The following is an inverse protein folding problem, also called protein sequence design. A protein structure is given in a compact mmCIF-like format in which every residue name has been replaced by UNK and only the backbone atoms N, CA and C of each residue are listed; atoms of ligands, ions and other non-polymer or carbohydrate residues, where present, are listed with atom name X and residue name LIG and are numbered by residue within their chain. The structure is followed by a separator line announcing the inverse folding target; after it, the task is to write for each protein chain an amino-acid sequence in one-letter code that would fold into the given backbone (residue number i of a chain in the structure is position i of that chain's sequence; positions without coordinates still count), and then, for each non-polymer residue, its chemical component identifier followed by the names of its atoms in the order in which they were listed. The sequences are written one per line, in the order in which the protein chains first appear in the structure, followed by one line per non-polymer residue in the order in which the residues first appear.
data_IF_175097317435
#
_entry.id   IF_175097317435
#
_cell.length_a   1.000
_cell.length_b   1.000
_cell.length_c   1.000
_cell.angle_alpha   90.00
_cell.angle_beta   90.00
_cell.angle_gamma   90.00
#
_symmetry.space_group_name_H-M   'P 1'
#
loop_
_entity.id
_entity.type
_entity.pdbx_description
1 polymer ?
#
# COMPACT_ATOMS: atom_id res chain seq x y z
N UNK A 1 12.55 -67.17 -6.69
CA UNK A 1 13.29 -67.86 -5.58
C UNK A 1 13.96 -66.07 -4.60
N UNK A 2 13.05 -65.78 -3.72
CA UNK A 2 12.97 -65.37 -2.62
C UNK A 2 14.73 -64.92 -2.48
N UNK A 3 15.34 -63.42 -2.65
CA UNK A 3 16.47 -63.13 -1.94
C UNK A 3 17.16 -63.64 -0.45
N UNK A 4 18.19 -64.12 -0.22
CA UNK A 4 18.37 -64.09 1.29
C UNK A 4 18.36 -62.65 2.52
N UNK A 5 17.98 -61.63 1.72
CA UNK A 5 17.94 -60.30 2.59
C UNK A 5 16.71 -60.23 2.77
N UNK A 6 15.52 -60.54 2.07
CA UNK A 6 14.25 -60.81 2.14
C UNK A 6 14.42 -61.46 3.77
N UNK A 7 14.48 -62.34 3.75
CA UNK A 7 14.37 -63.63 5.25
C UNK A 7 14.92 -63.13 7.02
N UNK A 8 15.79 -61.73 6.42
CA UNK A 8 16.67 -61.09 7.41
C UNK A 8 15.63 -59.99 7.95
N UNK A 9 15.23 -59.49 6.73
CA UNK A 9 14.59 -58.34 6.56
C UNK A 9 12.84 -58.69 7.68
N UNK A 10 12.45 -59.91 7.49
CA UNK A 10 11.35 -60.51 8.05
C UNK A 10 11.33 -60.65 9.21
N UNK A 11 12.32 -61.44 9.87
CA UNK A 11 13.02 -61.67 10.70
C UNK A 11 12.77 -60.56 12.17
N UNK A 12 13.59 -59.09 11.38
CA UNK A 12 13.77 -58.06 11.92
C UNK A 12 12.18 -57.71 12.26
N UNK A 13 11.55 -57.43 11.20
CA UNK A 13 9.92 -56.97 11.09
C UNK A 13 9.61 -57.68 12.59
N UNK A 14 9.24 -59.11 12.35
CA UNK A 14 8.45 -60.15 13.29
C UNK A 14 9.03 -59.58 15.07
N UNK A 15 10.54 -59.34 15.08
CA UNK A 15 11.27 -58.60 16.17
C UNK A 15 10.05 -58.09 16.59
N UNK A 16 10.64 -56.53 15.84
CA UNK A 16 10.19 -55.40 15.95
C UNK A 16 8.45 -54.91 16.66
N UNK A 17 7.87 -55.94 16.18
CA UNK A 17 6.19 -55.82 16.46
C UNK A 17 5.96 -56.73 17.39
N UNK A 18 6.71 -57.76 17.88
CA UNK A 18 6.65 -58.30 19.36
C UNK A 18 7.09 -57.28 20.76
N UNK A 19 8.32 -56.66 20.55
CA UNK A 19 9.10 -55.90 20.95
C UNK A 19 8.54 -54.51 22.34
N UNK A 20 9.21 -54.24 23.18
CA UNK A 20 8.22 -53.38 23.79
C UNK A 20 9.16 -51.65 23.24
N UNK A 21 8.26 -50.80 22.90
CA UNK A 21 8.80 -49.69 22.68
C UNK A 21 10.05 -48.80 23.17
N UNK A 22 10.73 -48.58 23.79
CA UNK A 22 11.90 -48.80 24.40
C UNK A 22 13.24 -49.75 23.72
N UNK A 23 12.90 -51.00 23.36
CA UNK A 23 14.05 -51.52 22.65
C UNK A 23 14.10 -51.52 21.08
N UNK A 24 12.78 -50.82 20.54
CA UNK A 24 12.62 -50.93 19.13
C UNK A 24 14.19 -50.06 18.87
N UNK A 25 14.25 -48.80 19.29
CA UNK A 25 15.56 -48.27 18.77
C UNK A 25 16.48 -48.96 18.55
N UNK A 26 17.10 -50.37 19.52
CA UNK A 26 18.05 -50.66 19.68
C UNK A 26 18.18 -51.75 18.31
N UNK A 27 16.89 -52.54 18.22
CA UNK A 27 16.93 -53.39 16.74
C UNK A 27 17.17 -52.79 15.31
N UNK A 28 16.50 -51.72 15.76
CA UNK A 28 16.61 -50.73 14.48
C UNK A 28 18.01 -50.51 13.65
N UNK A 29 18.73 -50.47 15.24
CA UNK A 29 20.39 -49.98 14.99
C UNK A 29 21.29 -51.78 13.92
N UNK A 30 20.43 -52.92 13.90
CA UNK A 30 21.17 -53.99 13.25
C UNK A 30 20.53 -53.93 11.87
N UNK A 31 19.75 -52.51 11.29
CA UNK A 31 19.50 -52.06 9.79
C UNK A 31 21.16 -51.37 9.24
N UNK A 32 22.01 -50.71 10.29
CA UNK A 32 23.57 -49.89 10.22
C UNK A 32 24.20 -51.50 9.79
N UNK A 33 24.11 -52.60 9.88
CA UNK A 33 25.16 -53.27 9.66
C UNK A 33 24.62 -54.12 8.32
N UNK A 34 23.38 -53.99 7.87
CA UNK A 34 22.84 -54.56 6.91
C UNK A 34 23.41 -53.30 5.73
N UNK A 35 23.29 -52.22 5.83
CA UNK A 35 23.53 -51.22 5.20
C UNK A 35 24.65 -51.45 4.78
N UNK A 36 26.08 -51.70 5.58
CA UNK A 36 27.29 -51.58 5.56
C UNK A 36 27.92 -52.80 4.74
N UNK A 37 27.05 -53.91 4.88
CA UNK A 37 27.56 -55.15 4.32
C UNK A 37 27.59 -55.28 2.81
N UNK A 38 26.57 -54.34 2.13
CA UNK A 38 25.98 -54.32 0.78
C UNK A 38 26.91 -52.84 -0.08
N UNK A 39 27.57 -53.22 -1.07
CA UNK A 39 28.56 -51.81 -1.48
C UNK A 39 27.47 -50.83 -2.00
N UNK A 40 27.89 -49.47 -2.02
CA UNK A 40 26.74 -48.28 -2.51
C UNK A 40 26.95 -48.17 -3.68
N UNK A 41 25.59 -48.18 -4.34
CA UNK A 41 25.18 -47.63 -5.58
C UNK A 41 24.95 -49.38 -6.31
N UNK A 42 24.90 -50.49 -5.57
CA UNK A 42 24.93 -51.41 -5.88
C UNK A 42 22.96 -51.50 -5.91
N UNK A 43 22.94 -52.87 -7.51
CA UNK A 43 21.33 -52.81 -7.63
C UNK A 43 20.44 -53.69 -6.12
N UNK A 44 21.77 -54.25 -5.74
CA UNK A 44 20.90 -55.27 -4.35
C UNK A 44 21.32 -53.99 -3.07
N UNK A 45 21.88 -53.10 -3.22
CA UNK A 45 21.10 -51.99 -2.40
C UNK A 45 20.03 -51.18 -3.00
N UNK A 46 18.89 -51.20 -3.75
CA UNK A 46 18.14 -50.67 -4.21
C UNK A 46 17.09 -51.54 -3.66
N UNK A 47 16.98 -52.81 -3.96
CA UNK A 47 15.98 -53.80 -3.55
C UNK A 47 16.23 -53.70 -2.25
N UNK A 48 17.36 -53.75 -1.32
CA UNK A 48 17.13 -53.64 -0.32
C UNK A 48 16.35 -52.60 0.25
N UNK A 49 16.18 -51.40 0.22
CA UNK A 49 16.02 -50.13 0.20
C UNK A 49 14.52 -49.96 -0.12
N UNK A 50 13.75 -50.53 -1.26
CA UNK A 50 12.74 -51.35 -1.45
C UNK A 50 12.18 -51.58 -0.96
N UNK A 51 12.62 -53.21 -0.26
CA UNK A 51 12.34 -53.60 0.59
C UNK A 51 11.69 -53.21 2.30
N UNK A 52 12.94 -52.39 2.87
CA UNK A 52 12.87 -51.60 3.44
C UNK A 52 11.59 -50.74 3.47
N UNK A 53 11.27 -50.40 2.58
CA UNK A 53 10.25 -49.25 2.62
C UNK A 53 8.75 -49.92 2.87
N UNK A 54 8.61 -51.46 1.84
CA UNK A 54 7.82 -52.22 1.75
C UNK A 54 7.35 -52.58 3.32
N UNK A 55 7.51 -53.04 3.96
CA UNK A 55 7.72 -53.32 5.30
C UNK A 55 8.09 -51.90 6.45
N UNK A 56 7.91 -51.09 5.82
CA UNK A 56 7.61 -49.87 6.74
C UNK A 56 8.59 -49.63 7.50
N UNK A 57 9.96 -50.10 7.41
CA UNK A 57 10.67 -50.10 8.48
C UNK A 57 11.30 -48.38 8.53
N UNK A 58 11.00 -47.67 7.64
CA UNK A 58 11.59 -46.15 6.97
C UNK A 58 10.36 -45.71 7.98
N UNK A 59 9.10 -45.98 7.99
CA UNK A 59 8.62 -45.41 8.65
C UNK A 59 8.44 -45.30 10.28
N UNK A 60 8.78 -46.85 10.56
CA UNK A 60 9.13 -47.40 12.04
C UNK A 60 10.41 -46.55 12.35
N UNK A 61 11.77 -46.13 11.54
CA UNK A 61 12.19 -44.93 11.91
C UNK A 61 12.44 -43.69 12.11
N UNK A 62 11.08 -42.85 11.85
CA UNK A 62 10.49 -41.73 11.80
C UNK A 62 9.79 -41.59 12.44
N UNK A 63 8.70 -42.64 13.13
CA UNK A 63 7.98 -42.97 14.62
C UNK A 63 9.26 -42.97 15.52
N UNK A 64 9.82 -43.92 15.73
CA UNK A 64 10.84 -43.68 16.85
C UNK A 64 11.71 -42.52 16.95
N UNK A 65 12.10 -41.60 16.12
CA UNK A 65 12.65 -40.17 16.64
C UNK A 65 11.97 -39.84 17.13
N UNK A 66 10.76 -39.56 17.14
CA UNK A 66 9.38 -39.02 18.37
C UNK A 66 9.85 -38.77 19.89
N UNK A 67 10.42 -39.99 20.16
CA UNK A 67 10.56 -40.38 21.49
C UNK A 67 11.41 -39.86 22.09
N UNK A 68 11.39 -40.09 23.32
CA UNK A 68 12.57 -39.26 24.18
C UNK A 68 13.50 -40.41 24.66
N UNK A 69 14.48 -40.01 23.67
CA UNK A 69 16.06 -41.02 24.55
C UNK A 69 16.96 -40.96 25.13
N UNK A 70 16.64 -39.95 26.34
CA UNK A 70 17.32 -40.09 27.97
C UNK A 70 16.48 -41.06 28.38
N UNK A 71 15.67 -42.42 28.19
CA UNK A 71 15.14 -43.43 28.66
C UNK A 71 16.05 -44.61 27.94
N UNK A 72 16.24 -44.39 26.51
CA UNK A 72 17.18 -45.28 25.72
C UNK A 72 18.01 -46.01 25.98
N UNK A 73 18.29 -47.44 26.02
CA UNK A 73 19.65 -47.97 25.85
C UNK A 73 20.71 -47.42 24.57
N UNK A 74 21.99 -46.76 25.26
CA UNK A 74 22.59 -45.29 24.07
C UNK A 74 22.11 -44.41 23.95
N UNK A 75 21.25 -44.04 24.72
CA UNK A 75 20.89 -42.45 24.49
C UNK A 75 20.64 -41.51 23.61
N UNK A 76 21.38 -40.11 23.49
CA UNK A 76 21.35 -39.50 21.99
C UNK A 76 22.09 -39.99 21.17
N UNK A 77 23.51 -41.11 21.41
CA UNK A 77 23.91 -41.50 20.57
C UNK A 77 23.18 -42.76 19.57
N UNK A 78 22.40 -43.40 19.49
CA UNK A 78 20.91 -44.07 19.12
C UNK A 78 20.30 -43.16 18.42
N UNK A 79 19.84 -42.51 18.91
CA UNK A 79 19.13 -41.26 18.26
C UNK A 79 20.18 -41.07 16.66
N UNK A 80 20.67 -40.43 17.02
CA UNK A 80 21.87 -40.03 16.08
C UNK A 80 22.45 -41.09 14.86
N UNK A 81 22.56 -42.38 15.43
CA UNK A 81 22.45 -43.60 14.55
C UNK A 81 21.31 -43.76 13.35
N UNK A 82 20.22 -43.41 14.23
CA UNK A 82 18.95 -43.71 13.57
C UNK A 82 18.65 -42.62 12.53
N UNK A 83 19.13 -41.88 13.05
CA UNK A 83 19.10 -40.74 12.11
C UNK A 83 20.00 -40.60 11.06
N UNK A 84 21.18 -41.02 10.78
CA UNK A 84 21.94 -41.66 10.12
C UNK A 84 21.61 -42.76 8.84
N UNK A 85 20.98 -43.55 9.76
CA UNK A 85 20.24 -45.03 9.14
C UNK A 85 19.00 -44.45 8.37
N UNK A 86 18.38 -43.73 8.75
CA UNK A 86 16.98 -43.44 8.12
C UNK A 86 17.38 -42.40 6.87
N UNK A 87 18.85 -40.91 7.24
CA UNK A 87 19.22 -40.32 5.79
C UNK A 87 19.37 -41.41 4.73
N UNK A 88 20.48 -42.30 5.26
CA UNK A 88 20.68 -43.58 3.84
C UNK A 88 20.22 -44.46 3.77
N UNK A 89 19.31 -44.66 4.42
CA UNK A 89 17.63 -45.47 3.54
C UNK A 89 16.87 -44.68 2.57
N UNK A 90 16.71 -43.44 2.77
CA UNK A 90 15.77 -42.37 1.97
C UNK A 90 16.48 -41.78 0.57
N UNK A 91 17.99 -41.72 0.85
CA UNK A 91 18.61 -40.95 -0.02
C UNK A 91 19.41 -42.00 -1.07
N UNK A 92 18.30 -41.80 -2.43
CA UNK A 92 18.97 -42.84 -3.64
C UNK A 92 17.62 -43.81 -3.94
N UNK A 93 16.61 -43.75 -3.13
CA UNK A 93 15.57 -44.56 -3.15
C UNK A 93 14.15 -44.10 -3.87
N UNK A 94 14.09 -44.86 -4.98
CA UNK A 94 13.07 -43.86 -5.66
C UNK A 94 11.79 -45.10 -5.37
N UNK A 95 10.78 -45.23 -5.09
CA UNK A 95 9.83 -46.16 -4.40
C UNK A 95 8.82 -46.28 -5.58
N UNK A 96 8.82 -47.84 -6.19
CA UNK A 96 7.67 -47.83 -7.13
C UNK A 96 6.13 -48.09 -6.29
N UNK A 97 6.30 -48.69 -5.37
CA UNK A 97 4.80 -47.93 -4.63
C UNK A 97 4.86 -47.14 -3.79
N UNK A 98 3.75 -46.11 -3.79
CA UNK A 98 3.08 -45.30 -3.17
C UNK A 98 3.85 -43.74 -3.32
N UNK A 99 4.33 -43.28 -4.16
CA UNK A 99 5.53 -42.21 -4.59
C UNK A 99 5.29 -41.01 -4.00
N UNK A 100 3.99 -41.05 -4.06
CA UNK A 100 3.33 -39.42 -2.85
C UNK A 100 3.38 -39.70 -1.83
N UNK A 101 3.20 -40.81 -1.00
CA UNK A 101 3.82 -40.61 -0.10
C UNK A 101 4.97 -40.47 1.10
N UNK A 102 5.93 -41.17 0.19
CA UNK A 102 7.12 -41.42 0.58
C UNK A 102 7.25 -39.37 0.17
N UNK A 103 7.49 -38.86 -1.07
CA UNK A 103 7.78 -37.58 -0.85
C UNK A 103 6.98 -36.52 -0.18
N UNK A 104 5.65 -36.44 0.14
CA UNK A 104 4.75 -35.43 0.46
C UNK A 104 4.75 -35.86 2.13
N UNK A 105 4.58 -36.87 2.16
CA UNK A 105 4.37 -37.06 3.61
C UNK A 105 5.73 -37.76 4.38
N UNK A 106 6.33 -38.64 3.99
CA UNK A 106 7.57 -39.33 4.80
C UNK A 106 8.47 -38.97 5.02
N UNK A 107 9.13 -37.97 4.00
CA UNK A 107 10.23 -36.75 4.03
C UNK A 107 10.51 -35.85 4.37
N UNK A 108 8.78 -34.90 4.66
CA UNK A 108 8.75 -34.28 5.73
C UNK A 108 9.10 -34.65 6.82
N UNK A 109 8.38 -35.70 6.96
CA UNK A 109 8.54 -35.83 8.41
C UNK A 109 9.48 -36.35 8.99
N UNK A 110 10.58 -37.02 8.15
CA UNK A 110 11.97 -37.48 8.54
C UNK A 110 13.04 -36.13 9.30
N UNK A 111 12.37 -35.07 8.28
CA UNK A 111 13.37 -33.44 7.89
C UNK A 111 12.89 -32.86 9.52
N UNK A 112 11.55 -33.05 9.72
CA UNK A 112 10.94 -32.52 11.07
C UNK A 112 11.51 -32.93 12.25
N UNK A 113 11.21 -34.44 12.37
CA UNK A 113 12.16 -35.35 13.31
C UNK A 113 13.22 -35.17 13.93
N UNK A 114 14.22 -35.10 12.45
CA UNK A 114 16.00 -34.68 12.51
C UNK A 114 15.84 -33.04 13.55
N UNK A 115 15.15 -32.19 13.06
CA UNK A 115 14.92 -30.94 13.62
C UNK A 115 14.62 -30.55 14.80
N UNK A 116 13.45 -31.64 15.32
CA UNK A 116 13.33 -31.40 16.95
C UNK A 116 14.20 -32.33 17.80
N UNK A 117 14.44 -33.16 16.88
CA UNK A 117 16.09 -34.08 17.83
C UNK A 117 16.94 -33.57 17.75
N UNK A 118 17.72 -32.53 16.88
CA UNK A 118 18.46 -31.91 17.18
C UNK A 118 18.51 -30.72 17.95
N UNK A 119 16.98 -29.78 18.26
CA UNK A 119 17.17 -29.31 19.07
C UNK A 119 16.76 -29.53 20.91
N UNK A 120 16.44 -30.60 20.46
CA UNK A 120 16.67 -31.61 22.11
C UNK A 120 17.89 -31.72 22.59
N UNK A 121 18.61 -32.27 21.41
CA UNK A 121 20.45 -32.12 21.70
C UNK A 121 21.28 -31.00 22.07
N UNK A 122 20.88 -30.02 21.75
CA UNK A 122 21.43 -28.92 21.55
C UNK A 122 21.04 -28.24 22.79
N UNK A 123 19.65 -27.96 23.40
CA UNK A 123 18.70 -27.62 24.69
C UNK A 123 19.76 -28.54 26.00
N UNK A 124 20.00 -29.62 25.51
CA UNK A 124 20.46 -30.80 26.67
C UNK A 124 22.03 -30.44 26.60
N UNK A 125 23.02 -29.60 25.39
CA UNK A 125 24.72 -29.40 25.30
C UNK A 125 24.72 -28.04 25.89
N UNK A 126 23.86 -27.29 25.90
CA UNK A 126 23.71 -25.80 26.68
C UNK A 126 23.40 -25.97 27.98
N UNK A 127 22.85 -27.52 28.06
CA UNK A 127 22.26 -27.31 29.96
C UNK A 127 23.66 -27.62 30.38
N UNK A 128 24.28 -28.68 29.82
CA UNK A 128 24.89 -29.74 30.54
C UNK A 128 26.57 -29.07 30.84
N UNK A 129 27.01 -29.17 32.04
CA UNK A 129 28.41 -28.56 32.45
C UNK A 129 29.46 -29.50 32.47
N UNK A 130 29.47 -30.95 32.33
CA UNK A 130 30.35 -32.03 32.24
C UNK A 130 30.97 -32.28 30.94
N UNK A 131 32.32 -32.30 30.94
CA UNK A 131 32.93 -32.10 29.40
C UNK A 131 32.82 -33.53 29.05
N UNK A 132 32.72 -34.40 29.21
CA UNK A 132 32.80 -35.96 28.37
C UNK A 132 31.00 -36.14 28.08
N UNK A 133 29.94 -35.53 28.91
CA UNK A 133 28.60 -35.76 28.48
C UNK A 133 28.47 -34.61 27.37
N UNK A 134 29.08 -33.45 27.36
CA UNK A 134 29.40 -32.62 26.42
C UNK A 134 29.63 -32.75 25.06
N UNK A 135 31.04 -33.59 25.08
CA UNK A 135 31.48 -34.08 24.23
C UNK A 135 30.27 -35.29 23.29
N UNK A 136 29.86 -35.91 23.98
CA UNK A 136 29.11 -36.85 23.22
C UNK A 136 27.59 -36.63 22.62
N UNK A 137 27.35 -35.74 23.48
CA UNK A 137 26.37 -34.66 22.98
C UNK A 137 26.54 -34.14 21.45
N UNK A 138 27.82 -33.16 21.81
CA UNK A 138 28.02 -32.97 20.74
C UNK A 138 28.32 -33.28 19.27
N UNK A 139 28.90 -34.59 19.66
CA UNK A 139 29.22 -35.78 18.69
C UNK A 139 27.76 -36.40 18.06
N UNK A 140 26.75 -36.30 18.69
CA UNK A 140 25.20 -36.72 18.40
C UNK A 140 25.13 -35.40 17.60
N UNK A 141 24.62 -34.36 18.23
CA UNK A 141 24.23 -33.51 17.28
C UNK A 141 24.97 -33.32 16.04
N UNK A 142 25.83 -33.10 16.00
CA UNK A 142 26.80 -33.04 14.58
C UNK A 142 26.34 -34.39 13.55
N UNK A 143 26.20 -35.61 14.20
CA UNK A 143 25.86 -36.53 13.02
C UNK A 143 24.31 -36.40 13.00
N UNK A 144 23.09 -36.04 13.73
CA UNK A 144 22.06 -35.55 13.04
C UNK A 144 22.13 -34.37 11.84
N UNK A 145 22.84 -33.55 12.21
CA UNK A 145 23.10 -32.26 11.56
C UNK A 145 23.49 -32.54 9.72
N UNK A 146 24.84 -33.49 10.18
CA UNK A 146 25.02 -34.02 8.97
C UNK A 146 24.18 -35.33 8.48
N UNK A 147 23.52 -35.90 8.95
CA UNK A 147 22.17 -37.11 8.30
C UNK A 147 21.50 -35.78 7.71
N UNK A 148 20.94 -35.12 8.35
CA UNK A 148 19.80 -34.12 7.91
C UNK A 148 20.56 -33.30 6.17
N UNK A 149 22.04 -32.68 6.32
CA UNK A 149 22.80 -32.56 5.30
C UNK A 149 22.46 -33.76 4.24
N UNK A 150 22.66 -34.54 4.57
CA UNK A 150 22.42 -35.64 3.64
C UNK A 150 21.37 -36.28 2.51
N UNK A 151 20.09 -35.77 3.82
CA UNK A 151 18.61 -36.18 3.12
C UNK A 151 18.72 -35.00 2.12
N UNK A 152 18.79 -33.79 2.39
CA UNK A 152 18.34 -32.83 1.40
C UNK A 152 19.43 -32.33 0.14
N UNK A 153 20.47 -32.85 0.25
CA UNK A 153 21.46 -33.07 -0.69
C UNK A 153 21.23 -34.36 -1.29
N UNK A 154 20.29 -35.13 -0.95
CA UNK A 154 19.89 -35.99 -2.09
C UNK A 154 18.47 -35.68 -2.46
N UNK A 155 17.58 -34.79 -1.91
CA UNK A 155 16.55 -34.61 -2.04
C UNK A 155 15.87 -33.26 -1.86
N UNK A 156 16.49 -32.31 -3.10
CA UNK A 156 16.96 -30.46 -3.33
C UNK A 156 15.07 -30.20 -2.46
N UNK A 157 14.38 -30.87 -3.11
CA UNK A 157 13.11 -30.15 -2.31
C UNK A 157 13.18 -30.08 -1.02
N UNK A 158 13.55 -30.90 -0.58
CA UNK A 158 13.71 -30.99 1.54
C UNK A 158 14.34 -29.48 1.71
N UNK A 159 15.51 -29.22 0.96
CA UNK A 159 16.15 -28.08 1.41
C UNK A 159 14.76 -26.58 2.12
N UNK A 160 13.65 -26.41 1.15
CA UNK A 160 12.84 -25.68 0.71
C UNK A 160 11.95 -25.90 2.29
N UNK A 161 12.08 -27.30 2.27
CA UNK A 161 11.22 -27.60 3.74
C UNK A 161 11.67 -27.33 4.93
N UNK A 162 13.09 -27.42 4.86
CA UNK A 162 13.89 -27.42 5.83
C UNK A 162 13.96 -25.73 6.36
N UNK A 163 13.71 -24.92 5.47
CA UNK A 163 14.01 -23.30 6.01
C UNK A 163 12.43 -22.99 6.29
N UNK A 164 11.64 -23.68 6.38
CA UNK A 164 10.17 -23.13 6.03
C UNK A 164 9.64 -23.92 7.66
N UNK A 165 10.62 -25.03 8.27
CA UNK A 165 10.34 -25.33 9.53
C UNK A 165 10.69 -24.15 11.34
N UNK A 166 9.88 -23.67 11.83
CA UNK A 166 10.20 -23.17 12.90
C UNK A 166 11.37 -23.59 13.74
N UNK A 167 11.22 -24.92 13.82
CA UNK A 167 12.49 -25.24 14.60
C UNK A 167 14.01 -25.56 14.48
N UNK A 168 14.35 -24.98 12.82
CA UNK A 168 15.51 -24.72 11.90
C UNK A 168 15.53 -23.25 12.26
N UNK A 169 15.04 -22.42 12.66
CA UNK A 169 14.64 -20.86 13.11
C UNK A 169 15.18 -21.43 14.33
N UNK A 170 14.51 -21.69 15.68
CA UNK A 170 14.72 -21.82 16.64
C UNK A 170 16.68 -22.52 16.62
N UNK A 171 16.81 -23.84 16.25
CA UNK A 171 18.38 -24.13 16.07
C UNK A 171 19.59 -22.91 15.78
N UNK A 172 18.94 -21.87 14.54
CA UNK A 172 19.76 -21.20 14.30
C UNK A 172 19.97 -19.98 15.56
N UNK A 173 18.50 -19.71 16.59
CA UNK A 173 19.08 -18.98 17.35
C UNK A 173 19.72 -19.61 18.79
N UNK A 174 20.72 -19.64 18.47
CA UNK A 174 21.58 -19.93 19.67
C UNK A 174 22.67 -19.07 19.92
N UNK A 175 23.19 -18.58 21.04
CA UNK A 175 24.25 -18.17 21.45
C UNK A 175 25.60 -19.26 21.68
N UNK A 176 24.85 -20.27 21.40
CA UNK A 176 26.95 -21.31 21.88
C UNK A 176 27.23 -21.29 20.14
N UNK A 177 28.53 -21.05 20.22
CA UNK A 177 29.36 -20.98 19.31
C UNK A 177 29.31 -21.95 18.87
N UNK A 178 29.58 -23.52 19.28
CA UNK A 178 29.74 -24.75 18.97
C UNK A 178 28.61 -25.31 17.66
N UNK A 179 27.39 -25.28 18.79
CA UNK A 179 26.28 -25.70 17.67
C UNK A 179 25.85 -24.56 16.52
N UNK A 180 25.94 -23.50 17.35
CA UNK A 180 25.80 -22.31 15.77
C UNK A 180 26.87 -22.55 14.96
N UNK A 181 27.89 -22.91 15.27
CA UNK A 181 28.74 -22.89 13.97
C UNK A 181 28.44 -23.94 13.01
N UNK A 182 27.86 -25.17 13.62
CA UNK A 182 27.30 -26.57 12.63
C UNK A 182 25.84 -26.18 12.06
N UNK A 183 24.98 -25.37 12.96
CA UNK A 183 23.83 -24.82 12.30
C UNK A 183 24.12 -23.60 11.12
N UNK A 184 25.19 -23.14 11.20
CA UNK A 184 25.30 -22.36 10.12
C UNK A 184 25.65 -22.71 9.30
N UNK A 185 26.62 -23.69 9.20
CA UNK A 185 27.14 -24.89 8.00
C UNK A 185 26.20 -25.72 7.40
N UNK A 186 24.54 -25.75 8.20
CA UNK A 186 23.19 -26.32 7.22
C UNK A 186 22.74 -25.35 6.74
N UNK A 187 22.74 -23.98 6.99
CA UNK A 187 22.20 -22.91 6.56
C UNK A 187 23.18 -22.83 5.07
N UNK A 188 24.71 -22.72 5.47
CA UNK A 188 25.30 -22.59 3.78
C UNK A 188 24.86 -23.78 3.59
N UNK A 189 24.50 -24.92 3.68
CA UNK A 189 24.62 -25.87 2.47
C UNK A 189 23.15 -26.02 1.74
N UNK A 190 21.84 -25.21 2.43
CA UNK A 190 21.34 -25.58 1.90
C UNK A 190 21.35 -24.02 0.58
N UNK A 191 21.87 -23.46 1.09
CA UNK A 191 21.77 -22.04 0.14
C UNK A 191 22.71 -22.21 -1.09
N UNK A 192 23.56 -23.38 -0.57
CA UNK A 192 24.58 -23.94 -1.81
C UNK A 192 23.67 -24.99 -2.94
N UNK A 193 23.07 -25.96 -2.08
CA UNK A 193 22.55 -27.19 -2.62
C UNK A 193 21.43 -26.48 -3.70
N UNK A 194 20.50 -25.67 -3.51
CA UNK A 194 19.33 -24.87 -4.69
C UNK A 194 19.36 -23.13 -4.23
N UNK A 195 20.11 -22.50 -5.42
CA UNK A 195 20.12 -21.15 -5.60
C UNK A 195 19.01 -20.53 -6.28
N UNK A 196 17.98 -21.44 -6.40
CA UNK A 196 16.31 -21.11 -6.59
C UNK A 196 15.40 -21.24 -5.23
N UNK A 197 16.29 -21.92 -4.49
CA UNK A 197 15.17 -21.99 -3.30
C UNK A 197 14.73 -20.47 -2.84
N UNK A 198 15.45 -19.47 -2.62
CA UNK A 198 15.22 -18.42 -1.86
C UNK A 198 14.30 -17.54 -3.08
N UNK A 199 13.49 -17.88 -3.96
CA UNK A 199 12.83 -17.03 -4.58
C UNK A 199 11.30 -17.91 -4.41
N UNK A 200 11.36 -19.39 -3.86
CA UNK A 200 10.34 -20.00 -3.41
C UNK A 200 10.23 -19.83 -2.03
N UNK A 201 10.63 -19.35 -1.10
CA UNK A 201 10.72 -19.03 0.47
C UNK A 201 9.91 -17.65 0.41
N UNK A 202 8.90 -17.78 1.45
CA UNK A 202 7.43 -16.57 1.22
C UNK A 202 8.99 -15.28 2.55
N UNK A 203 8.44 -14.08 2.58
CA UNK A 203 9.37 -13.14 2.97
C UNK A 203 8.97 -13.39 4.70
N UNK A 204 7.81 -13.95 5.24
CA UNK A 204 7.99 -14.10 6.34
C UNK A 204 8.41 -15.24 6.79
N UNK A 205 9.26 -16.29 6.08
CA UNK A 205 9.99 -16.83 6.59
C UNK A 205 11.62 -16.22 6.62
N UNK A 206 12.06 -15.52 5.39
CA UNK A 206 12.98 -14.75 5.55
C UNK A 206 14.02 -14.13 6.56
N UNK A 207 12.84 -12.93 6.34
CA UNK A 207 13.09 -12.17 7.60
C UNK A 207 13.42 -12.66 8.88
N UNK A 208 12.95 -13.33 9.88
CA UNK A 208 13.63 -14.12 10.77
C UNK A 208 14.65 -14.78 10.70
N UNK A 209 15.27 -15.24 9.98
CA UNK A 209 16.60 -15.29 9.04
C UNK A 209 17.44 -14.91 8.69
N UNK A 210 17.13 -13.35 8.56
CA UNK A 210 18.04 -12.20 8.04
C UNK A 210 17.91 -11.70 9.34
N UNK A 211 17.06 -11.34 10.18
CA UNK A 211 17.20 -10.51 11.50
C UNK A 211 18.23 -11.65 12.61
N UNK A 212 18.34 -13.09 12.55
CA UNK A 212 18.76 -13.52 13.30
C UNK A 212 20.69 -13.41 12.61
N UNK A 213 20.78 -13.81 11.38
CA UNK A 213 22.23 -13.69 10.87
C UNK A 213 22.93 -12.12 11.06
N UNK A 214 22.06 -11.15 11.13
CA UNK A 214 22.40 -9.50 11.53
C UNK A 214 22.75 -9.95 12.81
N UNK A 215 21.65 -10.16 13.85
CA UNK A 215 22.38 -10.31 14.82
C UNK A 215 23.56 -11.28 15.33
N UNK A 216 23.42 -12.05 14.72
CA UNK A 216 25.22 -12.94 14.92
C UNK A 216 26.03 -11.84 14.68
N UNK A 217 26.01 -11.28 13.19
CA UNK A 217 26.97 -10.42 12.97
C UNK A 217 27.81 -9.02 13.84
N UNK A 218 25.69 -8.82 14.42
CA UNK A 218 26.18 -7.96 15.84
C UNK A 218 26.86 -8.14 17.05
N UNK A 219 26.28 -9.02 17.76
CA UNK A 219 26.75 -10.05 18.73
C UNK A 219 28.15 -10.59 19.11
N UNK A 220 28.49 -11.83 18.01
CA UNK A 220 29.13 -12.51 17.91
C UNK A 220 30.54 -11.92 17.77
N UNK A 221 31.69 -12.31 18.39
CA UNK A 221 33.03 -12.09 18.47
C UNK A 221 34.11 -13.23 17.61
N UNK A 222 33.28 -13.97 17.59
CA UNK A 222 33.75 -15.53 16.32
C UNK A 222 33.94 -15.31 15.05
N UNK A 223 35.19 -15.55 14.57
CA UNK A 223 35.15 -14.92 13.42
C UNK A 223 34.77 -15.93 12.18
N UNK A 224 34.57 -17.51 12.71
CA UNK A 224 33.92 -18.24 12.08
C UNK A 224 32.49 -18.14 11.95
N UNK A 225 31.92 -17.45 13.02
CA UNK A 225 30.18 -17.22 13.05
C UNK A 225 30.28 -16.10 12.03
N UNK A 226 31.02 -15.14 12.17
CA UNK A 226 30.77 -13.60 11.33
C UNK A 226 31.38 -13.85 10.00
N UNK A 227 32.31 -14.96 9.36
CA UNK A 227 32.85 -15.53 8.01
C UNK A 227 31.59 -16.32 7.49
N UNK A 228 30.59 -17.14 8.57
CA UNK A 228 29.62 -17.56 7.97
C UNK A 228 28.61 -16.69 7.72
N UNK A 229 28.01 -16.57 8.69
CA UNK A 229 26.87 -15.10 8.67
C UNK A 229 27.25 -14.13 7.23
N UNK A 230 28.20 -13.44 7.31
CA UNK A 230 28.33 -12.82 6.07
C UNK A 230 28.11 -13.37 4.48
N UNK A 231 28.67 -14.63 5.00
CA UNK A 231 28.55 -15.35 3.38
C UNK A 231 27.59 -15.76 3.15
N UNK A 232 26.60 -16.07 4.14
CA UNK A 232 25.51 -16.63 3.98
C UNK A 232 24.36 -15.43 3.16
N UNK A 233 24.47 -14.13 3.60
CA UNK A 233 24.02 -13.04 3.29
C UNK A 233 24.28 -12.68 1.82
N UNK A 234 25.86 -12.71 1.55
CA UNK A 234 26.18 -12.92 0.53
C UNK A 234 25.42 -13.22 -1.00
N UNK A 235 25.49 -14.83 -0.77
CA UNK A 235 24.50 -15.84 -1.09
C UNK A 235 23.18 -15.62 -1.11
N UNK A 236 22.69 -14.87 -0.10
CA UNK A 236 20.91 -14.57 -0.52
C UNK A 236 20.17 -13.78 -0.83
N UNK A 237 21.73 -12.56 -1.14
CA UNK A 237 21.80 -11.42 -1.75
C UNK A 237 21.97 -11.77 -3.56
N UNK A 238 22.96 -12.56 -3.57
CA UNK A 238 22.99 -13.39 -5.09
C UNK A 238 21.83 -13.76 -5.62
N UNK A 239 21.41 -14.78 -4.95
CA UNK A 239 20.10 -15.65 -5.43
C UNK A 239 18.84 -14.70 -5.19
N UNK A 240 18.94 -13.30 -4.53
CA UNK A 240 17.61 -12.84 -4.57
C UNK A 240 17.43 -11.27 -4.48
N UNK A 241 18.08 -10.40 -5.51
CA UNK A 241 18.80 -9.23 -5.66
C UNK A 241 17.80 -8.36 -4.57
N UNK A 242 16.48 -8.06 -4.49
CA UNK A 242 15.77 -7.39 -3.64
C UNK A 242 16.21 -7.65 -2.04
N UNK A 243 16.78 -8.78 -1.78
CA UNK A 243 17.20 -9.28 -0.27
C UNK A 243 18.10 -7.82 -0.21
N UNK A 244 18.90 -7.66 -0.82
CA UNK A 244 19.85 -6.15 -0.64
C UNK A 244 19.34 -5.10 -0.60
N UNK A 245 18.57 -4.86 -0.92
CA UNK A 245 17.22 -3.52 -0.71
C UNK A 245 16.86 -3.64 0.22
N UNK A 246 16.22 -4.52 0.77
CA UNK A 246 15.43 -5.18 2.03
C UNK A 246 16.64 -4.79 3.33
N UNK A 247 17.86 -5.69 2.98
CA UNK A 247 18.60 -5.40 4.14
C UNK A 247 19.57 -3.75 3.73
N UNK A 248 19.31 -2.78 3.16
CA UNK A 248 19.07 -1.24 3.06
C UNK A 248 18.16 -1.03 3.77
N UNK A 249 17.11 -1.34 3.66
CA UNK A 249 15.72 -0.61 4.46
C UNK A 249 15.57 -1.13 6.41
N UNK A 250 16.03 -2.41 6.73
CA UNK A 250 15.67 -3.18 7.61
C UNK A 250 16.66 -2.27 8.60
N UNK A 251 18.33 -2.65 8.15
CA UNK A 251 19.38 -2.63 9.00
C UNK A 251 20.13 -1.33 8.94
N UNK A 252 19.46 0.06 8.74
CA UNK A 252 20.10 1.20 9.47
C UNK A 252 21.32 0.86 10.28
N UNK A 253 22.70 1.68 9.73
CA UNK A 253 24.03 1.45 10.01
C UNK A 253 24.85 0.20 10.53
N UNK A 254 24.10 -0.85 9.63
CA UNK A 254 24.85 -2.42 9.54
C UNK A 254 26.01 -2.32 8.62
N UNK A 255 26.11 -1.30 7.91
CA UNK A 255 27.65 -1.41 7.56
C UNK A 255 28.75 -0.54 8.04
N UNK A 256 28.26 0.26 8.47
CA UNK A 256 29.56 0.96 9.42
C UNK A 256 30.11 0.24 10.75
N UNK A 257 28.79 -0.79 11.23
CA UNK A 257 28.97 -1.86 12.36
C UNK A 257 29.73 -2.91 11.66
N UNK A 258 29.70 -3.62 10.78
CA UNK A 258 30.56 -4.01 9.46
C UNK A 258 31.88 -3.84 9.55
N UNK A 259 31.80 -2.30 9.18
CA UNK A 259 33.10 -2.21 8.91
C UNK A 259 33.98 -2.14 9.96
N UNK A 260 33.81 -1.63 11.30
CA UNK A 260 34.44 -1.55 12.13
C UNK A 260 34.63 -2.63 12.90
N UNK A 261 33.78 -3.51 13.34
CA UNK A 261 33.67 -5.22 14.16
C UNK A 261 34.16 -6.22 13.60
N UNK A 262 34.51 -5.82 11.66
CA UNK A 262 34.80 -7.65 11.23
C UNK A 262 36.44 -6.96 9.93
N UNK A 263 36.90 -5.95 9.91
CA UNK A 263 38.07 -6.02 9.26
C UNK A 263 39.21 -5.94 9.90
N UNK A 264 39.68 -6.98 9.45
CA UNK A 264 41.05 -7.77 9.64
C UNK A 264 40.72 -9.34 10.46
N UNK A 265 39.62 -9.23 10.46
CA UNK A 265 39.64 -10.79 11.27
C UNK A 265 39.08 -12.41 10.34
N UNK A 266 39.90 -11.91 8.84
CA UNK A 266 40.16 -12.47 8.54
C UNK A 266 39.61 -13.67 7.03
N UNK A 267 38.52 -12.77 6.75
CA UNK A 267 37.52 -12.89 5.77
C UNK A 267 37.55 -11.86 5.28
N UNK A 268 38.13 -10.91 4.83
CA UNK A 268 37.90 -9.55 4.28
C UNK A 268 37.16 -9.48 3.00
N UNK A 269 37.43 -10.03 2.32
CA UNK A 269 36.91 -10.03 0.79
C UNK A 269 35.24 -10.69 0.61
N UNK A 270 34.53 -11.52 1.52
CA UNK A 270 33.21 -11.35 1.33
C UNK A 270 32.52 -10.45 2.11
N UNK A 271 33.53 -9.58 3.00
CA UNK A 271 32.81 -8.37 4.09
C UNK A 271 32.74 -7.34 3.14
N UNK A 272 34.14 -6.96 2.22
CA UNK A 272 34.11 -6.39 1.30
C UNK A 272 32.93 -6.18 0.17
N UNK A 273 32.49 -7.55 -0.48
CA UNK A 273 31.61 -7.43 -1.51
C UNK A 273 30.28 -7.20 -0.68
N UNK A 274 29.61 -7.64 0.61
CA UNK A 274 29.12 -7.70 1.41
C UNK A 274 28.59 -5.89 1.42
N UNK A 275 29.73 -5.15 1.57
CA UNK A 275 29.73 -3.58 2.07
C UNK A 275 29.35 -3.22 0.97
N UNK A 276 29.72 -3.67 -0.21
CA UNK A 276 29.23 -2.58 -1.51
C UNK A 276 27.71 -3.27 -1.77
N UNK A 277 27.44 -4.02 -1.86
CA UNK A 277 26.02 -4.56 -1.89
C UNK A 277 25.18 -3.40 -1.39
N UNK A 278 25.56 -3.05 0.15
CA UNK A 278 24.88 -2.38 0.84
C UNK A 278 24.86 -1.07 0.60
N UNK A 279 25.56 -0.47 0.23
CA UNK A 279 26.18 0.71 -0.74
C UNK A 279 25.04 1.50 -1.71
N UNK A 280 25.19 0.14 -2.79
CA UNK A 280 23.75 0.39 -4.04
C UNK A 280 23.04 0.75 -3.42
N UNK A 281 22.47 0.04 -2.32
CA UNK A 281 21.25 0.29 -2.20
C UNK A 281 21.17 1.61 -1.03
N UNK A 282 21.93 2.27 -0.24
CA UNK A 282 21.92 3.21 0.39
C UNK A 282 21.63 4.50 -0.43
N UNK A 283 22.80 4.49 -1.86
CA UNK A 283 22.85 5.71 -2.48
C UNK A 283 20.99 5.71 -3.18
N UNK A 284 20.66 4.49 -3.60
CA UNK A 284 19.38 5.43 -4.72
C UNK A 284 18.01 5.93 -3.35
N UNK A 285 18.13 5.57 -1.80
CA UNK A 285 17.30 5.74 -1.40
C UNK A 285 17.75 7.15 -0.89
N UNK A 286 18.86 7.52 -0.51
CA UNK A 286 19.66 8.69 -0.72
C UNK A 286 18.99 9.79 -1.53
N UNK A 287 19.12 9.49 -2.60
CA UNK A 287 19.12 10.16 -3.72
C UNK A 287 17.06 9.88 -4.06
N UNK A 288 17.03 9.08 -4.10
CA UNK A 288 15.54 9.28 -3.83
C UNK A 288 14.36 10.30 -2.63
N UNK A 289 15.40 10.28 -1.76
CA UNK A 289 14.66 11.31 -0.73
C UNK A 289 15.01 12.77 -0.87
N UNK A 290 15.81 12.73 -1.63
CA UNK A 290 16.57 14.50 -1.60
C UNK A 290 15.62 14.36 -2.83
N UNK A 291 15.42 13.61 -3.97
CA UNK A 291 14.71 13.81 -4.87
C UNK A 291 12.99 14.81 -4.17
N UNK A 292 12.70 13.33 -3.30
CA UNK A 292 11.40 14.14 -2.54
C UNK A 292 11.25 15.66 -1.89
N UNK A 293 11.94 15.29 -0.74
CA UNK A 293 12.30 17.13 -0.31
C UNK A 293 12.42 18.06 -0.84
N UNK A 294 13.26 17.62 -2.45
CA UNK A 294 12.80 18.91 -3.26
C UNK A 294 11.46 19.16 -4.34
N UNK A 295 11.05 17.98 -4.39
CA UNK A 295 9.64 18.09 -5.04
C UNK A 295 8.61 18.76 -3.87
N UNK A 296 8.88 18.40 -2.48
CA UNK A 296 8.21 18.86 -1.65
C UNK A 296 8.36 20.29 -1.43
N UNK A 297 9.48 21.31 -1.35
CA UNK A 297 9.85 22.36 -1.39
C UNK A 297 9.63 23.48 -2.43
N UNK A 298 9.59 22.33 -3.61
CA UNK A 298 9.07 22.48 -5.07
C UNK A 298 7.36 22.99 -4.76
N UNK A 299 6.91 22.04 -4.45
CA UNK A 299 5.34 22.83 -4.02
C UNK A 299 4.97 23.37 -3.40
N UNK A 300 5.66 23.39 -2.14
CA UNK A 300 5.14 24.52 -1.15
C UNK A 300 5.66 25.59 -1.39
N UNK A 301 6.95 25.94 -2.22
CA UNK A 301 7.00 27.71 -2.79
C UNK A 301 6.27 28.24 -4.12
N UNK A 302 5.79 26.93 -4.71
CA UNK A 302 4.38 27.33 -5.50
C UNK A 302 3.37 27.36 -5.01
N UNK A 303 2.65 26.83 -4.23
CA UNK A 303 1.66 27.16 -3.03
C UNK A 303 1.51 28.66 -3.00
N UNK A 304 2.84 28.82 -1.86
CA UNK A 304 3.01 30.51 -1.22
C UNK A 304 2.72 31.17 -2.60
N UNK A 305 3.40 31.15 -3.76
CA UNK A 305 3.49 32.26 -4.58
C UNK A 305 1.91 32.39 -5.37
N UNK A 306 1.37 31.54 -5.59
CA UNK A 306 -0.23 31.28 -5.81
C UNK A 306 -1.13 32.39 -5.02
N UNK A 307 -0.68 31.96 -3.46
CA UNK A 307 -1.52 33.43 -2.32
C UNK A 307 -0.90 33.91 -2.21
N UNK A 308 0.35 34.19 -2.34
CA UNK A 308 0.95 35.71 -2.60
C UNK A 308 0.29 36.69 -3.76
N UNK A 309 0.21 35.85 -5.17
CA UNK A 309 -0.07 36.84 -6.14
C UNK A 309 -1.88 36.77 -6.44
N UNK A 310 -2.96 36.04 -5.41
CA UNK A 310 -4.34 36.37 -5.04
C UNK A 310 -4.63 37.03 -4.50
N UNK A 311 -3.58 37.22 -3.05
CA UNK A 311 -3.36 38.18 -2.07
C UNK A 311 -3.76 39.75 -2.30
N UNK A 312 -1.91 39.70 -3.18
CA UNK A 312 -1.49 41.11 -4.34
C UNK A 312 -2.79 41.97 -4.63
N UNK A 313 -3.59 40.61 -5.27
CA UNK A 313 -4.70 40.98 -6.56
C UNK A 313 -6.01 41.46 -5.41
N UNK A 314 -6.34 41.02 -4.63
CA UNK A 314 -7.33 41.75 -3.67
C UNK A 314 -7.68 42.62 -2.81
N UNK A 315 -6.47 43.86 -2.76
CA UNK A 315 -7.33 45.43 -2.54
C UNK A 315 -7.89 45.78 -3.64
N UNK A 316 -6.96 45.85 -4.76
CA UNK A 316 -7.17 46.30 -5.93
C UNK A 316 -9.15 45.80 -6.42
N UNK A 317 -9.83 44.54 -5.89
CA UNK A 317 -11.02 44.55 -6.16
C UNK A 317 -11.77 44.82 -5.32
N UNK A 318 -11.08 44.69 -3.81
CA UNK A 318 -12.39 45.35 -2.60
C UNK A 318 -12.41 47.00 -3.43
N UNK A 319 -11.70 47.57 -3.92
CA UNK A 319 -11.23 49.04 -3.81
C UNK A 319 -12.21 49.24 -5.00
N UNK A 320 -12.44 48.22 -6.19
CA UNK A 320 -12.67 48.33 -7.35
C UNK A 320 -14.77 48.60 -6.75
N UNK A 321 -15.19 47.03 -6.19
CA UNK A 321 -16.24 47.14 -5.33
C UNK A 321 -16.30 48.04 -4.87
N UNK A 322 -16.05 48.72 -3.42
CA UNK A 322 -16.60 49.87 -2.82
C UNK A 322 -16.28 50.92 -3.89
N UNK A 323 -15.77 51.24 -4.98
CA UNK A 323 -15.97 52.56 -5.68
C UNK A 323 -17.82 51.87 -6.43
N UNK A 324 -17.23 50.89 -6.83
CA UNK A 324 -19.02 50.40 -7.44
C UNK A 324 -20.51 50.78 -6.61
N UNK A 325 -20.14 50.27 -5.47
CA UNK A 325 -20.81 50.34 -4.16
C UNK A 325 -21.46 51.76 -4.12
N UNK A 326 -20.01 52.98 -3.58
CA UNK A 326 -20.79 54.09 -3.61
C UNK A 326 -21.38 54.69 -4.61
N UNK A 327 -20.90 54.78 -5.71
CA UNK A 327 -21.14 55.33 -6.95
C UNK A 327 -22.71 54.50 -6.98
N UNK A 328 -23.45 53.84 -7.01
CA UNK A 328 -24.53 53.10 -6.78
C UNK A 328 -25.47 53.93 -6.02
N UNK A 329 -24.85 53.75 -4.59
CA UNK A 329 -25.73 54.52 -3.34
C UNK A 329 -25.84 56.04 -3.92
N UNK A 330 -24.77 56.54 -4.72
CA UNK A 330 -24.67 58.48 -4.81
C UNK A 330 -25.90 58.14 -6.00
N UNK A 331 -25.90 57.49 -7.00
CA UNK A 331 -26.99 57.86 -7.79
C UNK A 331 -28.38 57.10 -7.37
N UNK A 332 -28.79 56.80 -6.33
CA UNK A 332 -30.04 56.03 -5.87
C UNK A 332 -30.51 57.64 -5.12
N UNK A 333 -29.39 57.94 -4.23
CA UNK A 333 -29.61 59.43 -3.57
C UNK A 333 -30.07 60.70 -4.63
N UNK A 334 -29.64 60.17 -5.29
CA UNK A 334 -29.68 61.78 -6.47
C UNK A 334 -31.55 61.04 -7.15
N UNK A 335 -31.41 60.37 -7.63
CA UNK A 335 -32.77 59.57 -7.96
C UNK A 335 -33.86 59.54 -7.14
N UNK A 336 -33.84 59.64 -5.75
CA UNK A 336 -34.60 60.11 -4.52
C UNK A 336 -34.89 61.32 -4.38
N UNK A 337 -33.80 62.18 -4.26
CA UNK A 337 -34.07 63.61 -4.01
C UNK A 337 -34.83 64.15 -5.13
N UNK A 338 -34.13 63.90 -6.45
CA UNK A 338 -35.27 64.46 -8.10
C UNK A 338 -36.68 64.14 -7.61
N UNK A 339 -36.84 62.39 -7.26
CA UNK A 339 -38.16 62.53 -6.96
C UNK A 339 -38.95 63.31 -6.22
N UNK A 340 -37.93 63.07 -4.88
CA UNK A 340 -39.14 63.93 -3.90
C UNK A 340 -39.52 65.73 -4.38
N UNK A 341 -38.21 66.05 -5.13
CA UNK A 341 -38.59 67.40 -5.64
C UNK A 341 -39.31 67.84 -6.59
N UNK A 342 -39.37 66.76 -7.36
CA UNK A 342 -40.82 66.45 -8.66
C UNK A 342 -42.31 66.60 -7.80
N UNK A 343 -42.06 65.24 -6.76
CA UNK A 343 -43.54 65.30 -5.91
C UNK A 343 -44.09 66.68 -4.87
N UNK A 344 -42.33 67.14 -4.40
CA UNK A 344 -42.97 68.79 -3.62
C UNK A 344 -42.98 69.88 -4.68
N UNK A 345 -43.09 69.83 -5.86
CA UNK A 345 -43.50 71.09 -7.05
C UNK A 345 -44.69 70.33 -7.56
N UNK A 346 -45.21 69.13 -7.55
CA UNK A 346 -46.36 68.42 -7.62
C UNK A 346 -47.30 69.34 -6.85
N UNK A 347 -47.26 68.82 -5.71
CA UNK A 347 -47.56 69.04 -4.06
C UNK A 347 -48.28 70.67 -4.40
N UNK A 348 -46.71 71.41 -4.41
CA UNK A 348 -47.09 73.12 -4.66
C UNK A 348 -47.75 73.94 -6.04
N UNK A 349 -48.02 73.01 -6.69
CA UNK A 349 -48.90 73.05 -8.44
C UNK A 349 -50.22 72.75 -7.77
N UNK A 350 -50.41 71.83 -7.02
CA UNK A 350 -52.11 71.58 -6.75
C UNK A 350 -52.44 72.81 -5.39
N UNK A 351 -51.92 73.01 -4.79
CA UNK A 351 -52.04 74.21 -3.99
C UNK A 351 -52.46 75.58 -4.80
N UNK A 352 -51.34 75.72 -5.23
CA UNK A 352 -51.56 77.12 -6.32
C UNK A 352 -52.92 77.46 -7.41
N UNK A 353 -53.20 75.67 -7.75
CA UNK A 353 -54.37 75.99 -8.25
C UNK A 353 -55.90 75.90 -7.50
N UNK A 354 -55.46 74.87 -6.23
CA UNK A 354 -56.83 75.10 -5.53
C UNK A 354 -56.77 76.43 -4.71
N UNK A 355 -55.90 77.49 -4.66
CA UNK A 355 -55.71 78.84 -4.08
C UNK A 355 -56.05 79.72 -5.31
N UNK A 356 -55.91 79.10 -6.12
CA UNK A 356 -56.36 80.45 -7.43
C UNK A 356 -57.85 79.72 -7.94
N UNK A 357 -58.58 78.69 -7.80
CA UNK A 357 -59.58 78.46 -7.67
C UNK A 357 -60.57 79.18 -6.91
N UNK A 358 -60.21 79.14 -5.79
CA UNK A 358 -61.24 79.87 -4.32
C UNK A 358 -61.21 81.30 -4.52
N UNK A 359 -59.74 81.88 -5.06
CA UNK A 359 -59.78 83.36 -5.14
C UNK A 359 -60.54 83.61 -6.32
N UNK A 360 -60.58 83.04 -7.21
CA UNK A 360 -61.69 83.16 -8.30
C UNK A 360 -63.17 83.20 -7.89
N UNK A 361 -64.03 81.84 -7.29
CA UNK A 361 -64.90 81.80 -6.93
C UNK A 361 -65.05 82.89 -6.02
N UNK A 362 -64.47 83.07 -4.96
CA UNK A 362 -64.71 84.69 -3.91
C UNK A 362 -65.18 85.75 -4.74
N UNK A 363 -64.11 85.92 -5.63
CA UNK A 363 -64.61 87.22 -6.82
C UNK A 363 -65.88 86.99 -7.68
N UNK A 364 -66.22 85.54 -7.63
CA UNK A 364 -67.62 85.69 -8.50
C UNK A 364 -68.65 85.95 -7.37
N UNK A 365 -68.64 85.30 -6.17
CA UNK A 365 -69.77 85.66 -5.44
C UNK A 365 -69.98 86.86 -4.81
N UNK A 366 -68.88 87.91 -4.67
CA UNK A 366 -68.72 89.07 -4.62
C UNK A 366 -69.63 90.09 -5.65
N UNK A 367 -69.42 89.69 -6.89
CA UNK A 367 -70.15 89.87 -8.41
C UNK A 367 -71.34 89.81 -7.87
N UNK A 368 -71.76 88.59 -7.63
CA UNK A 368 -72.65 87.97 -7.98
C UNK A 368 -74.01 88.81 -6.47
N UNK A 369 -72.95 88.79 -5.40
CA UNK A 369 -74.05 89.97 -4.38
C UNK A 369 -74.20 91.12 -4.79
N UNK A 370 -73.57 91.55 -5.73
CA UNK A 370 -73.46 93.21 -6.70
C UNK A 370 -75.24 93.24 -7.29
N UNK A 371 -75.19 92.31 -8.10
CA UNK A 371 -76.11 91.98 -9.11
C UNK A 371 -77.86 92.12 -8.44
N UNK A 372 -78.82 92.92 -8.91
CA UNK A 372 -79.73 93.29 -8.59
C UNK A 372 -80.75 92.00 -8.88
N UNK A 373 -81.70 91.53 -8.19
CA UNK A 373 -82.75 90.53 -8.08
C UNK A 373 -83.19 90.90 -9.55
N UNK A 374 -83.79 91.39 -10.41
CA UNK A 374 -84.76 91.16 -11.49
C UNK A 374 -83.48 91.18 -12.34
N UNK A 375 -82.33 91.39 -12.67
CA UNK A 375 -81.68 91.87 -13.66
C UNK A 375 -80.61 90.14 -13.53
N UNK A 376 -80.62 88.98 -12.25
CA UNK A 376 -79.80 87.96 -12.20
C UNK A 376 -80.17 86.92 -13.36
N UNK A 377 -81.19 86.45 -13.88
CA UNK A 377 -81.58 85.85 -15.17
C UNK A 377 -81.00 85.47 -16.64
N UNK A 378 -80.67 86.93 -16.75
CA UNK A 378 -80.44 87.69 -17.74
C UNK A 378 -79.13 87.44 -17.75
N UNK A 379 -78.28 87.84 -16.39
CA UNK A 379 -77.07 87.58 -15.97
C UNK A 379 -76.49 86.02 -15.85
N UNK A 380 -77.04 84.85 -15.63
CA UNK A 380 -77.16 83.51 -15.69
C UNK A 380 -77.26 83.07 -16.76
N UNK A 381 -78.03 83.50 -18.12
CA UNK A 381 -77.96 83.11 -19.08
C UNK A 381 -76.82 83.39 -19.96
N UNK A 382 -76.44 84.80 -20.13
CA UNK A 382 -74.83 85.32 -20.24
C UNK A 382 -74.01 84.30 -19.89
N UNK A 383 -73.65 84.02 -18.91
CA UNK A 383 -72.50 82.96 -18.06
C UNK A 383 -72.93 81.60 -18.75
N UNK A 384 -74.01 81.08 -19.12
CA UNK A 384 -74.06 79.80 -19.84
C UNK A 384 -73.82 80.00 -21.44
N UNK A 385 -74.29 81.20 -22.39
CA UNK A 385 -74.08 81.05 -23.66
C UNK A 385 -72.06 81.10 -23.37
N UNK A 386 -71.85 82.27 -22.71
CA UNK A 386 -70.06 82.49 -22.89
C UNK A 386 -69.51 80.95 -21.98
N UNK A 387 -70.07 80.08 -21.20
CA UNK A 387 -69.53 78.80 -21.09
C UNK A 387 -69.76 77.60 -21.99
N UNK A 388 -70.77 77.68 -22.65
CA UNK A 388 -70.86 76.84 -24.00
C UNK A 388 -70.12 77.22 -25.08
N UNK A 389 -69.72 78.50 -25.46
CA UNK A 389 -68.55 78.96 -26.54
C UNK A 389 -67.23 78.51 -26.27
N UNK A 390 -66.65 78.55 -24.18
CA UNK A 390 -66.15 78.17 -24.28
C UNK A 390 -65.51 76.46 -24.41
N UNK A 391 -66.19 75.78 -24.03
CA UNK A 391 -66.63 74.25 -24.22
C UNK A 391 -66.56 73.62 -25.58
N UNK A 392 -67.50 74.73 -26.38
CA UNK A 392 -67.69 74.30 -27.87
C UNK A 392 -65.92 74.49 -28.71
N UNK A 393 -65.60 76.04 -28.31
CA UNK A 393 -64.02 76.25 -28.72
C UNK A 393 -62.83 75.04 -28.44
N UNK A 394 -62.64 74.34 -27.08
CA UNK A 394 -62.04 73.63 -26.30
C UNK A 394 -62.19 72.59 -27.02
N UNK A 395 -63.55 72.27 -27.08
CA UNK A 395 -63.51 70.83 -28.35
C UNK A 395 -63.21 70.76 -29.05
N UNK A 396 -63.69 71.77 -30.35
CA UNK A 396 -62.97 72.41 -31.31
C UNK A 396 -61.78 71.97 -31.58
N UNK A 397 -61.14 72.64 -30.45
CA UNK A 397 -59.23 72.42 -30.68
C UNK A 397 -58.55 71.09 -29.92
N UNK A 398 -59.18 70.14 -29.34
CA UNK A 398 -59.23 68.94 -28.80
C UNK A 398 -59.25 68.15 -30.22
N UNK A 399 -60.66 68.33 -30.61
CA UNK A 399 -60.48 67.87 -32.15
C UNK A 399 -59.57 67.64 -32.99
N UNK A 400 -59.19 68.84 -33.33
CA UNK A 400 -57.82 69.37 -34.07
C UNK A 400 -56.74 68.45 -33.93
N UNK A 401 -56.24 68.72 -32.76
CA UNK A 401 -55.06 67.92 -32.20
C UNK A 401 -55.32 66.68 -31.85
N UNK A 402 -56.19 65.69 -31.77
CA UNK A 402 -56.26 64.48 -31.69
C UNK A 402 -56.25 63.97 -33.48
N UNK A 403 -57.21 64.50 -34.72
CA UNK A 403 -56.71 64.12 -35.67
C UNK A 403 -55.33 64.57 -36.39
N UNK A 404 -55.06 65.39 -35.86
CA UNK A 404 -53.36 66.17 -35.78
C UNK A 404 -52.36 64.77 -35.24
N UNK A 405 -52.66 64.51 -34.27
CA UNK A 405 -51.90 63.21 -33.27
C UNK A 405 -52.12 61.94 -34.48
N UNK A 406 -53.19 61.59 -35.03
CA UNK A 406 -53.44 60.44 -35.61
C UNK A 406 -52.48 60.51 -37.25
N UNK A 407 -52.53 61.54 -37.83
CA UNK A 407 -52.00 61.90 -38.65
C UNK A 407 -50.40 61.47 -38.66
N UNK A 408 -49.76 62.43 -37.73
CA UNK A 408 -48.51 62.60 -37.16
C UNK A 408 -48.12 60.94 -37.22
N UNK A 409 -49.27 60.00 -36.21
CA UNK A 409 -48.89 59.00 -35.73
C UNK A 409 -48.71 57.82 -37.38
N UNK A 410 -49.46 58.02 -38.38
CA UNK A 410 -49.61 57.13 -39.62
C UNK A 410 -48.56 58.26 -40.63
N UNK A 411 -47.82 59.15 -40.19
CA UNK A 411 -47.12 59.06 -40.80
C UNK A 411 -45.41 58.42 -40.62
N UNK A 412 -45.70 58.46 -38.77
CA UNK A 412 -44.22 57.44 -38.08
C UNK A 412 -44.61 56.23 -38.55
N UNK A 413 -45.32 55.53 -39.13
CA UNK A 413 -45.59 54.34 -39.69
C UNK A 413 -45.11 54.28 -40.75
N UNK A 414 -45.35 54.82 -41.85
CA UNK A 414 -45.56 54.88 -43.10
C UNK A 414 -43.58 55.18 -43.27
N UNK A 415 -43.02 56.06 -43.05
CA UNK A 415 -41.49 56.51 -42.50
C UNK A 415 -41.45 55.20 -41.91
N UNK A 416 -41.42 54.82 -40.99
CA UNK A 416 -40.76 53.26 -40.80
C UNK A 416 -40.77 52.48 -41.92
N UNK A 417 -41.85 51.97 -42.75
CA UNK A 417 -42.19 51.40 -43.64
C UNK A 417 -41.20 51.65 -44.68
N UNK A 418 -41.30 52.89 -45.44
CA UNK A 418 -40.19 53.43 -46.44
C UNK A 418 -38.75 53.08 -45.68
N UNK A 419 -38.65 53.33 -44.33
CA UNK A 419 -37.28 52.45 -44.40
C UNK A 419 -37.06 51.14 -44.44
N UNK A 420 -37.91 50.38 -43.87
CA UNK A 420 -37.92 49.07 -43.98
C UNK A 420 -37.35 48.32 -45.41
N UNK A 421 -38.68 49.31 -46.44
CA UNK A 421 -38.35 48.27 -47.62
C UNK A 421 -37.16 49.38 -48.58
N UNK A 422 -36.65 50.00 -48.43
CA UNK A 422 -35.24 50.87 -48.48
C UNK A 422 -34.02 49.48 -47.97
N UNK A 423 -34.16 49.39 -47.03
CA UNK A 423 -33.56 48.28 -46.39
C UNK A 423 -33.38 46.98 -47.12
N UNK A 424 -34.56 46.37 -47.08
CA UNK A 424 -34.78 44.87 -47.89
C UNK A 424 -34.22 45.26 -49.03
N UNK A 425 -34.30 46.31 -50.04
CA UNK A 425 -34.11 46.61 -51.49
C UNK A 425 -32.57 46.93 -51.37
N UNK A 426 -32.01 47.11 -50.25
CA UNK A 426 -30.07 47.06 -50.00
C UNK A 426 -30.04 45.79 -49.89
N UNK A 427 -30.70 45.30 -49.41
CA UNK A 427 -30.32 43.28 -49.55
C UNK A 427 -29.49 42.65 -50.56
N UNK A 428 -28.06 42.25 -50.59
CA UNK A 428 -28.26 42.02 -52.02
C UNK A 428 -28.85 40.26 -51.81
N UNK A 429 -29.16 40.46 -53.12
CA UNK A 429 -29.20 38.80 -53.52
C UNK A 429 -28.36 37.82 -53.69
N UNK A 430 -27.64 37.64 -52.61
CA UNK A 430 -26.80 36.30 -52.74
C UNK A 430 -27.46 35.73 -52.26
N UNK A 431 -28.17 34.59 -53.14
CA UNK A 431 -28.85 33.28 -53.26
C UNK A 431 -29.06 33.00 -54.88
N UNK A 432 -28.25 32.09 -55.12
CA UNK A 432 -28.48 31.06 -56.33
C UNK A 432 -29.31 31.68 -57.56
N UNK A 433 -27.90 31.52 -58.52
CA UNK A 433 -27.93 30.31 -59.67
C UNK A 433 -26.34 30.52 -60.55
#
# INVERSE_FOLDING_TARGET
MAAPVDSRLLKLVAEITESRVEEVPVLLLKLKDFLKLVPPGSKELKELKEGLYHYDLIQYCVLVLKQDFSRVRGSWGTAADLADILSNCCVGLDPKEDPDEFYNKLLPSAVLHMLILGRRIQARFVRSIKDEERGQLFCSFRMVTDSLCWLFTGHLQLANTVLQQEHFLQLLMTDDVETGTVVMSVLQSILRADRVILNQVPDNVLHPILDELVYKLSASTNPVIGSAATRSLLQMIESRPDIGRIMGIRYKGLRSLLSKQWTGKGFGRELAHLLDRLQSGSYQREEMQRLHNAACTIQAMWRGFQIRKRVRRLPKAVATLQRSFRAKREKEMIQFKKHKEVEDLRQQLQLHRLRAMRAFREKQLTLLELVHAGQMDKHLHEIQENAALEIQRCWKGYKERKAFHQQKLILKKYKAAVTIQRAVSLLPIACGF
#
